data_IF_884595430369
#
_entry.id   IF_884595430369
#
_cell.length_a   1.000
_cell.length_b   1.000
_cell.length_c   1.000
_cell.angle_alpha   90.00
_cell.angle_beta   90.00
_cell.angle_gamma   90.00
#
_symmetry.space_group_name_H-M   'P 1'
#
loop_
_entity.id
_entity.type
_entity.pdbx_description
1 polymer ?
#
# COMPACT_ATOMS: atom_id res chain seq x y z
N UNK A 1 -59.92 -41.27 -27.06
CA UNK A 1 -58.19 -40.74 -26.93
C UNK A 1 -59.00 -39.81 -27.43
N UNK A 2 -58.55 -38.25 -27.00
CA UNK A 2 -58.62 -36.96 -27.59
C UNK A 2 -56.93 -36.82 -27.94
N UNK A 3 -56.78 -36.04 -29.29
CA UNK A 3 -55.11 -36.13 -29.77
C UNK A 3 -55.25 -34.75 -29.91
N UNK A 4 -54.28 -34.65 -29.17
CA UNK A 4 -53.38 -33.43 -28.42
C UNK A 4 -52.44 -32.84 -30.13
N UNK A 5 -53.27 -32.48 -30.78
CA UNK A 5 -52.26 -31.82 -31.84
C UNK A 5 -51.48 -31.14 -30.93
N UNK A 6 -50.52 -30.90 -31.16
CA UNK A 6 -49.41 -30.47 -30.70
C UNK A 6 -49.14 -29.00 -32.07
N UNK A 7 -49.59 -27.85 -31.54
CA UNK A 7 -48.87 -26.55 -32.09
C UNK A 7 -47.82 -26.36 -32.69
N UNK A 8 -47.20 -27.10 -33.38
CA UNK A 8 -45.99 -26.72 -34.20
C UNK A 8 -45.71 -25.59 -35.04
N UNK A 9 -46.50 -24.47 -34.91
CA UNK A 9 -46.01 -22.76 -35.75
C UNK A 9 -44.51 -22.70 -34.77
N UNK A 10 -43.94 -22.69 -36.18
CA UNK A 10 -42.38 -22.39 -35.81
C UNK A 10 -42.30 -20.49 -36.16
N UNK A 11 -40.81 -19.93 -36.18
CA UNK A 11 -41.11 -18.66 -36.31
C UNK A 11 -40.69 -17.98 -37.15
N UNK A 12 -41.36 -16.86 -37.05
CA UNK A 12 -40.93 -16.15 -38.37
C UNK A 12 -39.45 -15.10 -38.53
N UNK A 13 -39.28 -15.20 -39.49
CA UNK A 13 -37.63 -14.20 -40.32
C UNK A 13 -37.94 -13.35 -39.27
N UNK A 14 -39.30 -12.25 -39.12
CA UNK A 14 -39.10 -10.98 -38.62
C UNK A 14 -39.28 -11.17 -37.31
N UNK A 15 -39.29 -11.98 -36.46
CA UNK A 15 -39.07 -12.82 -35.09
C UNK A 15 -38.05 -12.69 -34.93
N UNK A 16 -37.17 -13.59 -35.52
CA UNK A 16 -35.72 -13.79 -35.31
C UNK A 16 -34.90 -12.53 -35.24
N UNK A 17 -35.16 -11.97 -36.02
CA UNK A 17 -34.09 -11.04 -36.49
C UNK A 17 -34.94 -9.38 -35.13
N UNK A 18 -35.99 -9.57 -34.76
CA UNK A 18 -36.23 -8.44 -33.93
C UNK A 18 -35.63 -9.10 -32.27
N UNK A 19 -35.80 -10.37 -32.11
CA UNK A 19 -35.00 -11.65 -31.34
C UNK A 19 -33.76 -11.01 -31.19
N UNK A 20 -32.29 -11.25 -32.14
CA UNK A 20 -31.57 -11.23 -32.35
C UNK A 20 -30.90 -9.91 -32.31
N UNK A 21 -31.83 -8.41 -32.33
CA UNK A 21 -31.12 -7.62 -32.30
C UNK A 21 -31.78 -7.04 -30.66
N UNK A 22 -32.98 -7.21 -30.13
CA UNK A 22 -32.92 -6.80 -28.69
C UNK A 22 -31.63 -7.80 -27.63
N UNK A 23 -31.47 -9.08 -28.30
CA UNK A 23 -29.98 -10.02 -27.59
C UNK A 23 -28.91 -9.08 -27.69
N UNK A 24 -28.74 -9.39 -29.09
CA UNK A 24 -27.39 -8.25 -28.85
C UNK A 24 -27.36 -6.84 -28.24
N UNK A 25 -28.26 -5.85 -27.77
CA UNK A 25 -28.10 -4.74 -27.37
C UNK A 25 -28.12 -5.27 -25.96
N UNK A 26 -29.24 -6.60 -25.56
CA UNK A 26 -28.83 -6.60 -23.69
C UNK A 26 -27.26 -7.09 -23.57
N UNK A 27 -26.63 -8.09 -24.85
CA UNK A 27 -25.01 -8.26 -24.45
C UNK A 27 -24.24 -7.61 -24.40
N UNK A 28 -24.47 -6.81 -25.43
CA UNK A 28 -24.03 -5.06 -25.06
C UNK A 28 -24.07 -4.32 -24.03
N UNK A 29 -25.23 -4.15 -23.12
CA UNK A 29 -24.93 -3.48 -22.21
C UNK A 29 -24.19 -4.29 -20.75
N UNK A 30 -24.59 -5.88 -20.72
CA UNK A 30 -23.61 -6.82 -19.69
C UNK A 30 -22.04 -6.57 -19.83
N UNK A 31 -22.08 -6.57 -21.28
CA UNK A 31 -20.37 -5.99 -21.78
C UNK A 31 -19.66 -5.17 -21.11
N UNK A 32 -20.49 -3.99 -21.11
CA UNK A 32 -20.30 -2.59 -21.24
C UNK A 32 -20.25 -2.51 -19.06
N UNK A 33 -21.21 -3.12 -18.72
CA UNK A 33 -21.11 -3.51 -16.73
C UNK A 33 -20.10 -4.13 -16.42
N UNK A 34 -19.54 -5.37 -17.65
CA UNK A 34 -18.57 -6.00 -17.11
C UNK A 34 -17.54 -5.59 -17.02
N UNK A 35 -16.89 -4.79 -17.74
CA UNK A 35 -16.01 -3.75 -18.03
C UNK A 35 -15.71 -2.87 -16.94
N UNK A 36 -16.65 -2.30 -16.81
CA UNK A 36 -16.57 -1.40 -15.88
C UNK A 36 -16.32 -1.88 -13.95
N UNK A 37 -16.95 -3.13 -14.44
CA UNK A 37 -16.98 -4.14 -12.81
C UNK A 37 -15.33 -4.50 -12.79
N UNK A 38 -14.85 -4.83 -13.64
CA UNK A 38 -13.46 -5.33 -13.43
C UNK A 38 -12.48 -3.94 -13.39
N UNK A 39 -12.32 -3.08 -13.49
CA UNK A 39 -12.03 -1.47 -13.72
C UNK A 39 -11.92 -1.47 -12.57
N UNK A 40 -12.94 -1.71 -11.23
CA UNK A 40 -13.72 -0.90 -10.24
C UNK A 40 -13.06 -2.32 -9.34
N UNK A 41 -12.62 -3.45 -9.35
CA UNK A 41 -11.76 -4.39 -8.87
C UNK A 41 -10.74 -4.37 -8.63
N UNK A 42 -9.98 -4.15 -10.22
CA UNK A 42 -8.39 -4.02 -10.01
C UNK A 42 -7.65 -2.41 -9.02
N UNK A 43 -8.82 -1.87 -9.69
CA UNK A 43 -8.58 -0.43 -8.37
C UNK A 43 -8.62 -0.42 -6.93
N UNK A 44 -9.75 -1.40 -6.35
CA UNK A 44 -10.07 -1.83 -5.45
C UNK A 44 -8.98 -2.36 -4.97
N UNK A 45 -8.55 -3.70 -5.40
CA UNK A 45 -6.92 -4.70 -4.96
C UNK A 45 -5.85 -3.78 -5.22
N UNK A 46 -5.52 -3.00 -5.90
CA UNK A 46 -4.20 -1.98 -5.93
C UNK A 46 -4.79 -1.05 -4.76
N UNK A 47 -5.68 -0.40 -4.56
CA UNK A 47 -5.84 0.25 -2.94
C UNK A 47 -5.64 -0.46 -1.74
N UNK A 48 -6.33 -1.73 -1.38
CA UNK A 48 -6.11 -2.38 -0.80
C UNK A 48 -4.51 -2.69 -0.29
N UNK A 49 -4.28 -3.24 -1.52
CA UNK A 49 -2.47 -3.61 -1.58
C UNK A 49 -1.29 -2.62 -0.87
N UNK A 50 -1.52 -1.52 -1.96
CA UNK A 50 -0.94 0.01 -1.34
C UNK A 50 -0.88 0.28 -0.09
N UNK A 51 -2.15 0.43 1.10
CA UNK A 51 -1.95 0.40 2.26
C UNK A 51 -1.60 -0.64 3.02
N UNK A 52 -1.68 -1.75 2.68
CA UNK A 52 -1.42 -3.08 3.40
C UNK A 52 -0.03 -3.23 3.22
N UNK A 53 0.94 -3.02 2.27
CA UNK A 53 2.70 -2.69 2.39
C UNK A 53 2.65 -1.64 3.22
N UNK A 54 2.07 -0.19 3.09
CA UNK A 54 2.31 0.69 4.38
C UNK A 54 1.98 0.29 5.38
N UNK A 55 1.25 -0.65 6.04
CA UNK A 55 0.73 -0.66 7.40
C UNK A 55 1.94 -1.70 8.01
N UNK A 56 2.01 -2.88 6.99
CA UNK A 56 3.13 -3.78 7.37
C UNK A 56 4.59 -3.50 7.64
N UNK A 57 5.00 -2.50 6.96
CA UNK A 57 6.06 -1.47 7.11
C UNK A 57 6.55 -0.83 8.20
N UNK A 58 5.38 0.35 8.39
CA UNK A 58 5.21 0.66 9.40
C UNK A 58 4.81 -0.13 11.14
N UNK A 59 4.16 -0.76 10.82
CA UNK A 59 3.85 -2.07 12.12
C UNK A 59 5.69 -2.67 12.52
N UNK A 60 6.09 -3.61 11.41
CA UNK A 60 7.31 -3.56 11.68
C UNK A 60 8.33 -2.65 12.26
N UNK A 61 8.70 -1.45 11.52
CA UNK A 61 9.52 -0.24 11.97
C UNK A 61 9.43 -0.07 13.53
N UNK A 62 7.81 0.68 14.29
CA UNK A 62 7.78 0.40 14.93
C UNK A 62 7.70 -0.69 16.48
N UNK A 63 7.45 -1.57 15.85
CA UNK A 63 7.62 -2.48 16.61
C UNK A 63 9.03 -2.64 17.46
N UNK A 64 9.80 -2.80 16.01
CA UNK A 64 11.47 -2.67 16.27
C UNK A 64 12.05 -1.54 16.90
N UNK A 65 11.84 -0.38 16.61
CA UNK A 65 12.67 0.51 17.13
C UNK A 65 12.17 0.58 18.97
N UNK A 66 10.84 0.23 19.26
CA UNK A 66 10.39 0.21 20.37
C UNK A 66 11.24 -0.64 21.27
N UNK A 67 12.08 -1.99 20.83
CA UNK A 67 13.02 -2.55 21.30
C UNK A 67 14.39 -2.10 21.14
N UNK A 68 14.23 -1.25 20.46
CA UNK A 68 15.94 -1.07 19.91
C UNK A 68 16.56 -0.14 21.31
N UNK A 69 17.75 -0.42 21.66
CA UNK A 69 18.78 0.20 22.83
C UNK A 69 19.47 1.35 22.34
N UNK A 70 19.92 1.45 21.08
CA UNK A 70 20.72 2.68 20.48
C UNK A 70 20.26 2.99 18.99
N UNK A 71 20.13 4.20 18.45
CA UNK A 71 20.60 4.61 17.62
C UNK A 71 21.20 5.18 17.10
N UNK A 72 22.33 4.48 15.76
CA UNK A 72 23.70 4.56 16.01
C UNK A 72 24.30 5.03 14.86
N UNK A 73 23.12 5.32 14.01
CA UNK A 73 23.37 6.48 12.77
C UNK A 73 22.46 6.86 11.99
N UNK A 74 22.30 7.73 11.68
CA UNK A 74 21.64 8.59 10.49
C UNK A 74 21.92 9.51 9.55
N UNK A 75 22.44 8.65 8.29
CA UNK A 75 22.80 9.05 7.43
C UNK A 75 22.00 9.93 6.69
N UNK A 76 20.64 9.85 6.60
CA UNK A 76 19.67 10.72 5.93
C UNK A 76 18.48 10.59 6.20
N UNK A 77 17.73 11.21 6.04
CA UNK A 77 16.14 11.29 6.53
C UNK A 77 15.43 9.96 5.82
N UNK A 78 16.12 9.06 4.95
CA UNK A 78 15.17 8.12 4.34
C UNK A 78 16.14 6.80 5.08
N UNK A 79 17.40 7.29 5.60
CA UNK A 79 18.12 5.89 6.19
C UNK A 79 18.55 6.28 7.75
N UNK A 80 18.20 5.19 8.24
CA UNK A 80 18.85 4.94 9.64
C UNK A 80 19.32 3.87 10.02
N UNK A 81 20.03 3.22 11.35
CA UNK A 81 20.82 2.32 11.78
C UNK A 81 20.55 2.66 13.11
N UNK A 82 20.20 1.19 14.26
CA UNK A 82 19.89 0.97 15.42
C UNK A 82 20.27 -0.12 15.71
N UNK A 83 20.51 -0.32 17.08
CA UNK A 83 20.87 -1.46 17.74
C UNK A 83 19.60 -2.37 18.33
N UNK A 84 19.23 -3.69 18.32
CA UNK A 84 18.10 -3.91 18.82
C UNK A 84 18.31 -4.55 20.31
N UNK A 85 16.92 -4.85 20.53
CA UNK A 85 17.70 -5.15 22.00
C UNK A 85 18.36 -6.54 22.10
N UNK A 86 18.83 -7.56 21.34
CA UNK A 86 19.42 -8.50 21.07
C UNK A 86 21.13 -8.15 20.76
N UNK A 87 21.60 -6.75 20.42
CA UNK A 87 22.57 -6.20 20.10
C UNK A 87 22.61 -6.21 18.47
N UNK A 88 21.77 -6.96 17.74
CA UNK A 88 21.79 -6.71 16.12
C UNK A 88 21.86 -5.57 15.73
N UNK A 89 22.25 -5.53 14.64
CA UNK A 89 22.65 -3.84 13.88
C UNK A 89 21.13 -4.36 12.89
N UNK A 90 20.39 -2.95 12.75
CA UNK A 90 19.34 -2.93 11.96
C UNK A 90 19.29 -1.56 11.19
N UNK A 91 19.11 -1.71 9.98
CA UNK A 91 18.91 -0.90 9.34
C UNK A 91 17.80 -0.67 8.50
N UNK A 92 17.26 1.15 8.37
CA UNK A 92 15.78 0.81 7.13
C UNK A 92 16.59 2.27 6.42
N UNK A 93 16.64 1.78 4.73
CA UNK A 93 16.83 2.77 3.89
C UNK A 93 15.45 2.52 2.70
N UNK A 94 15.13 3.29 2.32
CA UNK A 94 14.78 3.93 0.91
C UNK A 94 15.68 4.10 -0.75
N UNK A 95 16.13 3.25 -1.45
CA UNK A 95 16.07 3.40 -2.24
C UNK A 95 15.65 2.69 -3.60
N UNK A 96 15.16 3.82 -4.40
CA UNK A 96 14.33 3.49 -5.78
C UNK A 96 13.44 2.80 -5.96
N UNK A 97 12.61 3.22 -5.03
CA UNK A 97 10.92 2.64 -4.74
C UNK A 97 10.72 1.90 -3.62
N UNK A 98 12.18 1.27 -3.31
CA UNK A 98 12.19 -0.06 -2.31
C UNK A 98 12.44 0.54 -0.90
N UNK A 99 11.70 0.34 -0.09
CA UNK A 99 12.15 0.18 1.28
C UNK A 99 13.01 -1.14 1.67
N UNK A 100 14.36 -0.84 2.28
CA UNK A 100 14.76 -2.59 2.45
C UNK A 100 15.17 -2.03 3.56
N UNK A 101 15.16 -3.43 4.80
CA UNK A 101 15.83 -3.57 5.63
C UNK A 101 16.70 -4.57 5.59
N UNK A 102 17.78 -3.88 6.42
CA UNK A 102 19.23 -5.07 6.68
C UNK A 102 19.32 -5.24 7.70
N UNK A 103 19.46 -6.27 8.20
CA UNK A 103 19.93 -7.13 9.16
C UNK A 103 21.03 -7.66 9.36
N UNK A 104 22.38 -7.46 10.75
CA UNK A 104 23.19 -8.22 10.65
C UNK A 104 23.79 -8.31 9.11
N UNK A 105 24.18 -7.24 8.28
CA UNK A 105 24.78 -7.32 7.15
C UNK A 105 24.26 -8.05 5.91
N UNK A 106 22.36 -8.41 6.41
CA UNK A 106 21.76 -8.96 4.99
C UNK A 106 20.97 -8.26 4.90
N UNK A 107 20.89 -8.05 3.80
CA UNK A 107 19.72 -6.71 2.77
C UNK A 107 18.27 -7.39 2.86
N UNK A 108 17.67 -7.35 2.62
CA UNK A 108 15.99 -7.62 2.25
C UNK A 108 15.04 -6.58 1.72
N UNK A 109 14.08 -6.74 0.65
CA UNK A 109 13.17 -5.57 0.57
C UNK A 109 11.93 -6.11 1.01
N UNK A 110 11.62 -4.97 2.05
CA UNK A 110 10.28 -5.16 3.23
C UNK A 110 9.11 -4.57 2.36
N UNK A 111 9.11 -3.76 1.37
CA UNK A 111 8.42 -3.25 0.31
C UNK A 111 8.82 -2.88 -0.66
N UNK A 112 8.05 -2.63 -1.70
CA UNK A 112 8.35 -2.00 -3.05
C UNK A 112 6.94 -0.90 -2.96
N UNK A 113 7.11 -0.18 -4.54
CA UNK A 113 6.18 0.98 -4.33
C UNK A 113 6.59 2.55 -3.44
N UNK A 114 7.35 2.50 -2.82
CA UNK A 114 7.31 3.43 -1.71
C UNK A 114 7.62 4.74 -2.55
N UNK A 115 6.60 5.78 -2.33
CA UNK A 115 6.67 6.85 -2.66
C UNK A 115 7.78 8.01 -2.15
N UNK A 116 7.95 7.89 -0.67
CA UNK A 116 8.58 8.81 0.29
C UNK A 116 8.48 7.70 1.79
N UNK A 117 9.68 8.29 1.64
CA UNK A 117 10.08 8.01 3.65
C UNK A 117 10.71 9.11 4.37
N UNK A 118 10.45 9.29 5.39
CA UNK A 118 10.96 10.52 6.34
C UNK A 118 11.12 10.14 7.54
N UNK A 119 11.89 10.12 7.87
CA UNK A 119 12.34 9.85 9.71
C UNK A 119 12.81 11.16 10.38
N UNK A 120 12.37 11.45 10.96
CA UNK A 120 12.31 12.99 11.86
C UNK A 120 12.34 12.36 13.16
N UNK A 121 14.13 13.03 13.97
CA UNK A 121 14.39 12.87 15.05
C UNK A 121 14.20 13.79 15.83
N UNK A 122 14.19 13.37 16.94
CA UNK A 122 13.38 14.18 18.48
C UNK A 122 14.12 13.97 19.43
N UNK A 123 15.23 14.92 20.17
CA UNK A 123 15.81 14.68 21.64
C UNK A 123 15.00 14.95 22.41
N UNK A 124 13.48 15.81 22.64
CA UNK A 124 12.89 15.82 23.37
C UNK A 124 11.43 16.15 22.63
N UNK A 125 10.69 15.92 23.46
CA UNK A 125 8.82 15.64 22.55
C UNK A 125 7.66 16.13 23.83
N UNK A 126 6.82 17.26 23.63
CA UNK A 126 5.98 17.45 24.53
C UNK A 126 4.48 17.18 23.85
N UNK A 127 4.14 16.14 25.03
CA UNK A 127 2.94 15.33 24.28
C UNK A 127 1.85 16.57 24.51
N UNK A 128 2.36 17.30 25.16
CA UNK A 128 0.67 18.51 25.30
C UNK A 128 0.76 19.44 24.21
N UNK A 129 1.66 19.94 24.00
CA UNK A 129 1.90 20.68 22.75
C UNK A 129 2.19 20.48 21.09
N UNK A 130 2.62 18.93 21.13
CA UNK A 130 2.45 18.18 20.37
C UNK A 130 3.88 18.31 19.79
N UNK A 131 4.67 19.53 20.22
CA UNK A 131 6.40 20.03 19.55
C UNK A 131 7.42 19.11 20.22
N UNK A 132 8.24 18.86 19.32
CA UNK A 132 9.81 17.90 19.05
C UNK A 132 10.69 18.95 18.94
N UNK A 133 11.54 18.83 19.69
CA UNK A 133 13.20 19.37 19.75
C UNK A 133 14.03 18.35 18.47
N UNK A 134 14.38 19.32 17.56
CA UNK A 134 14.94 17.93 17.06
C UNK A 134 16.24 18.05 16.65
N UNK A 135 16.87 17.08 16.34
CA UNK A 135 17.82 16.63 16.92
C UNK A 135 18.83 15.59 15.50
N UNK A 136 19.68 16.43 14.96
CA UNK A 136 21.09 15.04 13.98
C UNK A 136 21.70 14.54 14.47
N UNK A 137 22.21 14.20 16.12
CA UNK A 137 22.82 13.89 16.29
C UNK A 137 22.55 11.57 16.74
N UNK A 138 22.78 11.09 16.52
CA UNK A 138 22.03 9.82 17.08
C UNK A 138 21.91 9.37 18.08
N UNK A 139 23.60 9.01 19.13
CA UNK A 139 23.15 9.03 20.36
C UNK A 139 21.91 10.05 21.20
N UNK A 140 21.46 11.36 20.84
CA UNK A 140 20.41 12.36 21.01
C UNK A 140 19.07 11.78 20.91
N UNK A 141 18.66 11.13 19.86
CA UNK A 141 17.16 10.79 19.42
C UNK A 141 16.74 9.83 20.71
N UNK A 142 15.86 10.81 21.18
CA UNK A 142 14.41 9.79 22.01
C UNK A 142 13.17 9.56 21.31
N UNK A 143 12.78 10.31 20.33
CA UNK A 143 11.57 10.08 19.49
C UNK A 143 12.14 10.34 18.09
N UNK A 144 11.28 9.12 17.66
CA UNK A 144 11.13 9.19 16.38
C UNK A 144 10.38 9.05 15.34
N UNK A 145 9.51 10.20 14.56
CA UNK A 145 8.63 10.57 14.00
C UNK A 145 8.74 9.75 12.49
N UNK A 146 7.83 8.67 12.15
CA UNK A 146 8.36 8.21 10.84
C UNK A 146 6.92 8.93 9.61
N UNK A 147 7.48 9.27 8.46
CA UNK A 147 5.99 8.98 7.64
C UNK A 147 6.27 7.93 6.60
N UNK A 148 5.21 7.83 5.92
CA UNK A 148 5.95 6.26 5.03
C UNK A 148 4.64 7.01 3.86
N UNK A 149 4.82 7.05 2.24
CA UNK A 149 3.80 7.49 1.53
C UNK A 149 3.77 5.99 0.58
N UNK A 150 3.34 4.99 0.12
CA UNK A 150 3.34 4.27 -1.01
C UNK A 150 1.95 4.46 -1.82
N UNK A 151 2.41 3.94 -2.79
CA UNK A 151 1.85 3.80 -4.07
C UNK A 151 1.87 2.87 -5.04
N UNK A 152 0.97 2.59 -5.85
CA UNK A 152 0.73 1.25 -6.67
C UNK A 152 2.01 0.97 -7.50
N UNK A 153 2.17 -0.08 -7.57
CA UNK A 153 3.73 -0.98 -8.08
C UNK A 153 3.60 -0.85 -9.88
N UNK A 154 2.21 -1.23 -10.33
CA UNK A 154 2.11 -1.18 -11.64
C UNK A 154 2.47 -0.04 -12.35
N UNK A 155 2.66 -0.46 -13.57
CA UNK A 155 3.40 1.15 -14.46
C UNK A 155 1.71 1.37 -15.45
N UNK A 156 1.26 2.22 -14.34
CA UNK A 156 0.01 2.88 -14.91
C UNK A 156 0.61 4.42 -15.40
N UNK A 157 -0.07 4.90 -16.34
CA UNK A 157 0.60 5.97 -17.41
C UNK A 157 0.28 7.06 -16.10
N UNK A 158 1.21 8.44 -16.46
CA UNK A 158 1.29 8.96 -15.59
C UNK A 158 0.11 9.88 -15.82
N UNK A 159 -0.37 10.06 -14.45
CA UNK A 159 -1.90 11.29 -14.00
C UNK A 159 -2.87 9.89 -14.18
N UNK A 160 -2.86 8.35 -14.50
CA UNK A 160 -4.08 7.61 -14.01
C UNK A 160 -4.76 7.53 -12.87
N UNK A 161 -5.82 7.29 -12.58
CA UNK A 161 -6.89 7.36 -11.79
C UNK A 161 -6.91 5.98 -10.88
N UNK A 162 -6.20 4.89 -11.52
CA UNK A 162 -5.87 3.75 -10.82
C UNK A 162 -4.79 3.62 -10.43
N UNK A 163 -3.79 4.76 -9.91
CA UNK A 163 -2.77 5.34 -9.00
C UNK A 163 -3.26 5.42 -8.01
N UNK A 164 -3.32 4.44 -6.86
CA UNK A 164 -3.88 4.69 -5.51
C UNK A 164 -2.27 4.94 -4.87
N UNK A 165 -2.40 6.15 -3.57
CA UNK A 165 -1.68 6.53 -3.14
C UNK A 165 -1.72 6.06 -1.31
N UNK A 166 -1.05 5.97 -0.34
CA UNK A 166 -1.19 5.32 0.87
C UNK A 166 -0.31 6.04 1.93
N UNK A 167 -0.53 6.91 2.75
CA UNK A 167 -0.03 8.21 3.53
C UNK A 167 -0.19 7.32 4.69
N UNK A 168 0.85 7.34 5.57
CA UNK A 168 0.86 6.58 7.07
C UNK A 168 1.71 7.43 8.14
N UNK A 169 1.63 7.77 9.16
CA UNK A 169 2.47 8.39 9.89
C UNK A 169 2.45 7.42 11.34
N UNK A 170 3.75 7.24 12.00
CA UNK A 170 4.04 6.50 13.39
C UNK A 170 5.09 7.57 14.01
N UNK A 171 4.86 7.54 15.44
CA UNK A 171 5.83 8.23 16.33
C UNK A 171 6.14 7.12 17.27
N UNK A 172 7.05 7.20 17.68
CA UNK A 172 8.25 6.40 18.70
C UNK A 172 8.70 6.73 19.79
N UNK A 173 8.12 6.43 20.51
CA UNK A 173 9.54 6.83 21.55
C UNK A 173 10.04 5.88 22.49
N UNK A 174 11.87 6.09 22.12
CA UNK A 174 12.60 4.77 22.22
C UNK A 174 12.64 5.07 24.04
N UNK A 175 12.25 3.71 24.34
CA UNK A 175 12.47 3.54 25.84
C UNK A 175 13.55 3.14 26.43
N UNK A 176 14.60 2.64 25.90
CA UNK A 176 15.82 1.91 26.90
C UNK A 176 16.83 2.70 25.97
N UNK A 177 16.56 3.89 25.96
CA UNK A 177 17.53 5.25 25.64
C UNK A 177 17.94 6.05 26.56
#
# INVERSE_FOLDING_TARGET
MRRMLRDQRGFTLTELLVVTAVLAVVLGAVILIQQKGQEAYIMGSNRVETQQNARVALDLMTRELRSATAVTAIPSGTNMTFTDQNGASVQYQLGSGNLTRTTAGVAAILIGGVQSLAFTYYSAYNGQTNTGTSTGTASAVKVIKITLETGTEEAAGTGSFARQFAKMESMVRLRNL
#
